data_IF_009098853565
#
_entry.id   IF_009098853565
#
_cell.length_a   1.000
_cell.length_b   1.000
_cell.length_c   1.000
_cell.angle_alpha   90.00
_cell.angle_beta   90.00
_cell.angle_gamma   90.00
#
_symmetry.space_group_name_H-M   'P 1'
#
loop_
_entity.id
_entity.type
_entity.pdbx_description
1 polymer ?
#
# COMPACT_ATOMS: atom_id res chain seq x y z
N UNK A 1 37.06 -43.38 -57.65
CA UNK A 1 35.89 -43.98 -58.34
C UNK A 1 34.76 -44.75 -56.53
N UNK A 2 33.97 -44.10 -56.75
CA UNK A 2 32.83 -44.71 -55.39
C UNK A 2 32.49 -43.70 -54.13
N UNK A 3 31.62 -42.48 -54.82
CA UNK A 3 30.31 -42.02 -54.11
C UNK A 3 29.43 -43.39 -53.07
N UNK A 4 29.34 -42.96 -52.14
CA UNK A 4 28.50 -43.28 -50.99
C UNK A 4 27.98 -42.71 -49.88
N UNK A 5 26.44 -41.95 -50.31
CA UNK A 5 25.33 -41.70 -49.64
C UNK A 5 25.61 -41.03 -48.10
N UNK A 6 25.51 -39.98 -47.72
CA UNK A 6 24.67 -39.11 -46.82
C UNK A 6 24.12 -39.74 -46.35
N UNK A 7 24.15 -39.58 -44.84
CA UNK A 7 22.70 -39.20 -43.55
C UNK A 7 23.25 -38.05 -42.68
N UNK A 8 22.77 -37.15 -43.40
CA UNK A 8 22.20 -36.38 -42.57
C UNK A 8 21.74 -36.57 -41.02
N UNK A 9 22.80 -36.37 -40.14
CA UNK A 9 22.18 -36.17 -38.79
C UNK A 9 22.05 -34.87 -38.19
N UNK A 10 20.89 -34.51 -38.33
CA UNK A 10 20.73 -32.88 -38.21
C UNK A 10 19.79 -33.28 -36.82
N UNK A 11 20.62 -32.84 -35.48
CA UNK A 11 20.33 -33.24 -34.00
C UNK A 11 19.49 -32.04 -33.53
N UNK A 12 18.58 -31.34 -34.63
CA UNK A 12 17.68 -29.96 -34.16
C UNK A 12 16.80 -30.94 -32.56
N UNK A 13 17.80 -30.72 -31.92
CA UNK A 13 16.95 -30.22 -30.28
C UNK A 13 17.23 -28.45 -30.17
N UNK A 14 16.18 -27.65 -30.83
CA UNK A 14 14.98 -27.44 -30.30
C UNK A 14 14.79 -27.67 -28.88
N UNK A 15 14.97 -27.01 -28.35
CA UNK A 15 14.21 -26.81 -26.65
C UNK A 15 14.97 -26.56 -25.60
N UNK A 16 15.87 -25.28 -25.69
CA UNK A 16 16.20 -24.67 -24.72
C UNK A 16 16.01 -23.21 -24.95
N UNK A 17 15.22 -22.30 -24.70
CA UNK A 17 14.81 -20.91 -24.88
C UNK A 17 15.88 -20.45 -23.82
N UNK A 18 16.40 -19.28 -24.30
CA UNK A 18 17.69 -18.51 -23.72
C UNK A 18 16.17 -17.97 -22.10
N UNK A 19 16.21 -18.84 -21.37
CA UNK A 19 16.05 -17.82 -19.96
C UNK A 19 16.67 -16.73 -19.55
N UNK A 20 16.79 -15.61 -20.84
CA UNK A 20 17.21 -14.43 -20.20
C UNK A 20 16.32 -13.63 -19.57
N UNK A 21 16.54 -14.01 -18.07
CA UNK A 21 15.35 -13.55 -17.11
C UNK A 21 16.14 -12.03 -17.49
N UNK A 22 14.89 -11.15 -17.94
CA UNK A 22 16.17 -9.93 -17.63
C UNK A 22 15.62 -9.41 -16.34
N UNK A 23 16.47 -9.75 -15.10
CA UNK A 23 16.13 -9.33 -14.17
C UNK A 23 16.16 -7.34 -14.17
N UNK A 24 14.71 -7.69 -13.53
CA UNK A 24 14.77 -5.77 -13.28
C UNK A 24 16.09 -5.46 -12.57
N UNK A 25 17.02 -4.66 -12.78
CA UNK A 25 17.79 -3.85 -12.15
C UNK A 25 17.40 -2.32 -11.83
N UNK A 26 16.88 -2.42 -11.11
CA UNK A 26 16.40 -1.13 -9.74
C UNK A 26 17.47 -0.39 -10.10
N UNK A 27 18.83 -0.50 -10.24
CA UNK A 27 19.42 0.06 -9.94
C UNK A 27 20.22 0.79 -11.53
N UNK A 28 19.94 0.01 -12.50
CA UNK A 28 20.05 0.77 -13.47
C UNK A 28 18.65 1.56 -14.51
N UNK A 29 17.63 0.98 -13.76
CA UNK A 29 16.58 2.15 -14.67
C UNK A 29 16.36 3.16 -13.60
N UNK A 30 16.48 3.67 -12.11
CA UNK A 30 16.98 4.31 -11.52
C UNK A 30 18.29 5.62 -11.88
N UNK A 31 19.07 4.83 -12.27
CA UNK A 31 20.40 5.30 -13.21
C UNK A 31 19.73 5.81 -14.49
N UNK A 32 18.89 5.06 -15.16
CA UNK A 32 18.27 5.88 -16.28
C UNK A 32 17.61 6.91 -16.23
N UNK A 33 17.00 7.36 -14.89
CA UNK A 33 15.85 8.37 -14.79
C UNK A 33 14.42 8.09 -15.34
N UNK A 34 14.65 6.63 -14.90
CA UNK A 34 12.70 5.70 -15.70
C UNK A 34 11.81 6.40 -14.76
N UNK A 35 10.51 6.92 -15.29
CA UNK A 35 9.04 7.18 -14.53
C UNK A 35 9.08 5.76 -13.20
N UNK A 36 8.83 5.94 -11.70
CA UNK A 36 9.05 5.05 -11.10
C UNK A 36 7.89 3.97 -11.24
N UNK A 37 6.97 4.58 -12.01
CA UNK A 37 5.76 3.33 -12.58
C UNK A 37 5.89 2.79 -13.40
N UNK A 38 7.53 2.77 -14.09
CA UNK A 38 8.06 1.77 -14.64
C UNK A 38 8.86 1.35 -14.41
N UNK A 39 9.45 1.77 -13.37
CA UNK A 39 10.18 0.56 -12.78
C UNK A 39 9.58 -0.18 -11.97
N UNK A 40 8.32 0.27 -11.13
CA UNK A 40 8.27 -0.76 -10.62
C UNK A 40 7.02 -2.03 -11.18
N UNK A 41 6.33 -1.46 -12.52
CA UNK A 41 6.14 -2.54 -13.61
C UNK A 41 6.94 -3.69 -14.12
N UNK A 42 8.18 -2.89 -14.26
CA UNK A 42 9.28 -4.09 -14.78
C UNK A 42 9.71 -5.05 -14.29
N UNK A 43 9.79 -4.38 -12.59
CA UNK A 43 10.14 -5.43 -11.67
C UNK A 43 9.44 -6.56 -11.06
N UNK A 44 8.01 -6.33 -11.28
CA UNK A 44 6.80 -6.79 -11.17
C UNK A 44 7.01 -7.79 -12.10
N UNK A 45 7.03 -7.28 -13.23
CA UNK A 45 7.29 -8.38 -14.62
C UNK A 45 8.22 -9.46 -14.27
N UNK A 46 9.35 -9.16 -14.01
CA UNK A 46 10.51 -9.50 -13.62
C UNK A 46 10.25 -10.51 -12.48
N UNK A 47 9.47 -10.52 -12.01
CA UNK A 47 9.08 -11.98 -10.46
C UNK A 47 9.65 -10.87 -9.46
N UNK A 48 9.90 -9.60 -9.41
CA UNK A 48 9.95 -9.13 -7.73
C UNK A 48 8.87 -8.97 -6.96
N UNK A 49 7.97 -8.93 -5.37
CA UNK A 49 7.28 -8.23 -5.11
C UNK A 49 7.58 -6.46 -5.02
N UNK A 50 6.69 -6.02 -4.73
CA UNK A 50 6.27 -4.61 -4.04
C UNK A 50 6.74 -4.35 -3.25
N UNK A 51 7.26 -5.45 -2.47
CA UNK A 51 8.14 -5.00 -0.88
C UNK A 51 9.43 -4.40 -1.14
N UNK A 52 9.91 -5.38 -1.90
CA UNK A 52 11.41 -5.86 -2.50
C UNK A 52 11.58 -4.62 -3.23
N UNK A 53 10.98 -4.12 -4.34
CA UNK A 53 10.83 -3.15 -5.11
C UNK A 53 11.21 -1.77 -4.11
N UNK A 54 9.79 -1.46 -3.58
CA UNK A 54 10.12 -0.30 -2.64
C UNK A 54 11.31 -0.13 -2.20
N UNK A 55 11.63 -1.86 -1.07
CA UNK A 55 12.87 -1.35 -0.28
C UNK A 55 14.03 -1.71 -1.27
N UNK A 56 14.37 -1.70 -2.25
CA UNK A 56 15.65 -1.45 -2.85
C UNK A 56 15.21 0.02 -3.75
N UNK A 57 14.11 0.36 -3.43
CA UNK A 57 14.26 1.78 -4.26
C UNK A 57 14.70 2.43 -2.81
N UNK A 58 14.02 2.52 -1.76
CA UNK A 58 14.17 3.27 -0.45
C UNK A 58 16.09 3.50 0.12
N UNK A 59 16.64 2.12 -0.72
CA UNK A 59 17.85 1.82 -0.38
C UNK A 59 18.93 2.38 -0.86
N UNK A 60 18.21 2.65 -2.56
CA UNK A 60 19.29 3.27 -3.62
C UNK A 60 19.11 4.72 -3.60
N UNK A 61 18.29 5.17 -3.74
CA UNK A 61 17.84 6.33 -3.85
C UNK A 61 16.59 7.10 -2.62
N UNK A 62 17.31 7.51 -1.24
CA UNK A 62 16.21 7.60 0.34
C UNK A 62 15.81 8.76 -0.31
N UNK A 63 16.12 9.65 -1.34
CA UNK A 63 15.34 10.94 -1.90
C UNK A 63 14.21 10.60 -2.86
N UNK A 64 13.61 9.42 -3.38
CA UNK A 64 12.57 9.36 -4.13
C UNK A 64 11.67 8.61 -3.02
N UNK A 65 11.92 8.56 -1.86
CA UNK A 65 11.12 7.24 -0.92
C UNK A 65 9.60 7.85 -1.33
N UNK A 66 9.41 9.36 -0.91
CA UNK A 66 7.74 9.69 -0.97
C UNK A 66 6.99 9.20 -2.31
N UNK A 67 7.91 9.40 -3.47
CA UNK A 67 7.37 8.72 -4.85
C UNK A 67 7.28 7.52 -5.37
N UNK A 68 8.00 6.50 -4.43
CA UNK A 68 7.99 5.26 -4.45
C UNK A 68 7.13 4.34 -3.39
N UNK A 69 7.07 5.25 -2.27
CA UNK A 69 5.65 4.74 -1.30
C UNK A 69 3.96 4.97 -2.26
N UNK A 70 3.91 6.13 -2.67
CA UNK A 70 2.91 6.68 -3.61
C UNK A 70 2.95 5.80 -4.71
N UNK A 71 3.76 5.47 -5.21
CA UNK A 71 3.81 4.38 -6.59
C UNK A 71 3.51 2.77 -6.15
N UNK A 72 4.03 2.59 -4.91
CA UNK A 72 3.38 1.28 -3.95
C UNK A 72 2.41 1.12 -3.96
N UNK A 73 1.51 1.85 -3.10
CA UNK A 73 0.60 2.12 -3.36
C UNK A 73 -0.46 1.78 -3.83
N UNK A 74 -0.14 3.07 -5.29
CA UNK A 74 -0.80 3.04 -6.26
C UNK A 74 -1.40 1.88 -6.86
N UNK A 75 0.07 0.99 -7.00
CA UNK A 75 -0.19 -0.34 -7.67
C UNK A 75 -0.91 -1.44 -6.82
N UNK A 76 -0.78 -1.13 -5.60
CA UNK A 76 -1.24 -2.55 -4.47
C UNK A 76 -2.03 -1.89 -3.23
N UNK A 77 -3.18 -1.01 -4.05
CA UNK A 77 -4.36 -0.37 -2.89
C UNK A 77 -4.26 -0.68 -1.94
N UNK A 78 -4.93 -2.27 -1.67
CA UNK A 78 -5.30 -3.18 -0.63
C UNK A 78 -4.37 -3.33 0.55
N UNK A 79 -3.12 -3.58 0.07
CA UNK A 79 -2.34 -3.46 0.97
C UNK A 79 -1.53 -2.52 1.20
N UNK A 80 -2.03 -0.81 1.17
CA UNK A 80 -1.16 0.59 1.42
C UNK A 80 -1.19 0.42 2.55
N UNK A 81 -1.57 -0.10 3.89
CA UNK A 81 -1.54 -0.10 5.61
C UNK A 81 -0.09 -0.63 5.41
N UNK A 82 0.00 -2.28 4.95
CA UNK A 82 1.61 -2.78 5.19
C UNK A 82 2.44 -2.35 4.28
N UNK A 83 2.43 -1.60 3.14
CA UNK A 83 3.17 -1.05 2.17
C UNK A 83 3.90 0.24 3.18
N UNK A 84 3.02 1.27 4.04
CA UNK A 84 3.75 1.98 4.49
C UNK A 84 4.34 1.63 5.85
N UNK A 85 3.94 0.71 6.38
CA UNK A 85 4.69 0.14 7.66
C UNK A 85 5.87 -0.36 6.81
N UNK A 86 6.14 -1.00 6.05
CA UNK A 86 6.88 -1.79 5.38
C UNK A 86 8.23 -0.21 4.90
N UNK A 87 7.58 0.69 4.65
CA UNK A 87 8.38 1.84 4.28
C UNK A 87 9.30 2.65 5.61
N UNK A 88 8.28 2.76 6.64
CA UNK A 88 8.78 3.37 7.94
C UNK A 88 9.87 2.27 8.28
N UNK A 89 9.72 1.32 8.66
CA UNK A 89 10.52 -0.03 8.48
C UNK A 89 12.19 -0.34 8.22
N UNK A 90 11.42 0.03 6.93
CA UNK A 90 13.19 0.44 5.46
C UNK A 90 13.57 1.79 5.58
N UNK A 91 13.44 2.31 6.92
CA UNK A 91 14.02 3.71 7.37
C UNK A 91 13.74 5.15 6.65
N UNK A 92 12.49 4.78 5.94
CA UNK A 92 11.81 6.38 5.88
C UNK A 92 11.18 6.83 7.30
N UNK A 93 11.01 8.17 7.25
CA UNK A 93 10.21 8.99 8.41
C UNK A 93 8.79 9.01 7.99
N UNK A 94 8.44 8.44 9.36
CA UNK A 94 6.57 8.07 9.57
C UNK A 94 5.75 9.17 8.90
N UNK A 95 6.04 10.03 9.08
CA UNK A 95 5.11 11.61 8.62
C UNK A 95 5.08 11.58 7.33
N UNK A 96 6.16 11.46 6.61
CA UNK A 96 6.94 11.25 5.24
C UNK A 96 6.10 10.45 4.52
N UNK A 97 6.17 8.82 4.92
CA UNK A 97 5.49 7.86 4.16
C UNK A 97 3.65 8.15 4.43
N UNK A 98 3.40 8.69 5.48
CA UNK A 98 1.93 8.46 5.64
C UNK A 98 1.40 9.53 4.67
N UNK A 99 2.31 10.83 4.84
CA UNK A 99 1.90 11.68 3.89
C UNK A 99 1.74 11.45 2.17
N UNK A 100 2.89 10.48 2.03
CA UNK A 100 2.62 9.99 1.05
C UNK A 100 1.63 9.13 0.46
N UNK A 101 1.27 7.89 1.24
CA UNK A 101 0.47 6.77 1.76
C UNK A 101 -0.91 7.34 1.16
N UNK A 102 -1.44 8.39 2.35
CA UNK A 102 -2.44 8.54 1.94
C UNK A 102 -2.84 9.41 0.86
N UNK A 103 -2.29 10.49 0.42
CA UNK A 103 -2.12 11.09 -0.87
C UNK A 103 -2.64 10.25 -1.89
N UNK A 104 -2.18 9.23 -2.24
CA UNK A 104 -1.89 8.22 -3.23
C UNK A 104 -3.24 7.14 -3.05
N UNK A 105 -3.51 6.70 -1.66
CA UNK A 105 -4.84 6.10 -1.52
C UNK A 105 -5.26 6.72 -0.36
N UNK A 106 -6.67 7.62 -0.78
CA UNK A 106 -7.37 8.90 -0.10
C UNK A 106 -8.30 7.19 1.08
N UNK A 107 -9.12 6.82 0.38
CA UNK A 107 -9.60 5.51 0.45
C UNK A 107 -9.17 4.63 1.25
N UNK A 108 -8.14 4.24 1.51
CA UNK A 108 -7.18 3.58 2.39
C UNK A 108 -6.57 4.67 3.75
N UNK A 109 -7.18 5.65 3.49
CA UNK A 109 -6.29 6.45 5.25
C UNK A 109 -6.94 6.26 6.34
N UNK A 110 -7.86 5.40 6.45
CA UNK A 110 -7.99 5.00 7.95
C UNK A 110 -7.12 3.98 8.19
N UNK A 111 -6.97 3.01 7.39
CA UNK A 111 -6.75 1.86 7.63
C UNK A 111 -4.67 1.95 7.49
N UNK A 112 -4.33 3.27 6.81
CA UNK A 112 -3.14 4.00 7.49
C UNK A 112 -3.02 4.13 8.62
N UNK A 113 -4.04 5.33 8.97
CA UNK A 113 -3.77 5.70 9.86
C UNK A 113 -4.22 5.04 11.43
N UNK A 114 -5.21 3.71 11.12
CA UNK A 114 -4.76 2.64 12.24
C UNK A 114 -3.50 1.79 12.45
N UNK A 115 -2.88 2.16 11.64
CA UNK A 115 -1.63 1.36 11.09
C UNK A 115 -0.61 1.82 11.88
N UNK A 116 -0.74 2.63 11.40
CA UNK A 116 0.76 3.78 12.05
C UNK A 116 0.34 4.29 13.70
N UNK A 117 -0.64 4.45 13.81
CA UNK A 117 -1.22 4.73 15.35
C UNK A 117 -0.65 3.30 16.39
N UNK A 118 -0.76 2.14 15.79
CA UNK A 118 -0.38 0.77 16.36
C UNK A 118 0.79 1.13 16.39
N UNK A 119 1.20 1.58 15.47
CA UNK A 119 2.98 1.59 15.05
C UNK A 119 3.75 2.34 16.34
N UNK A 120 2.82 3.09 16.69
CA UNK A 120 3.01 4.07 18.00
C UNK A 120 3.71 5.85 17.76
N UNK A 121 3.10 5.99 16.78
CA UNK A 121 3.30 7.49 16.09
C UNK A 121 2.33 8.10 16.41
N UNK A 122 2.82 9.31 17.21
CA UNK A 122 1.97 10.06 17.88
C UNK A 122 0.28 10.67 17.26
N UNK A 123 -0.63 11.06 17.46
CA UNK A 123 -1.76 11.18 17.15
C UNK A 123 -1.64 12.39 16.65
N UNK A 124 -1.30 13.23 17.26
CA UNK A 124 -1.11 14.51 16.76
C UNK A 124 -0.03 14.70 15.40
N UNK A 125 0.68 14.13 15.39
CA UNK A 125 2.22 13.59 14.50
C UNK A 125 0.81 13.63 12.50
N UNK A 126 0.43 12.33 13.45
CA UNK A 126 -0.99 11.74 12.53
C UNK A 126 -1.66 12.71 11.70
N UNK A 127 -2.49 13.63 12.70
CA UNK A 127 -3.12 14.23 12.04
C UNK A 127 -2.48 15.19 10.73
N UNK A 128 -1.23 15.92 11.94
CA UNK A 128 -0.81 16.76 11.12
C UNK A 128 -0.46 16.49 9.27
N UNK A 129 0.26 14.82 9.39
CA UNK A 129 0.07 14.28 8.01
C UNK A 129 -1.03 13.87 7.06
N UNK A 130 -1.90 13.50 8.34
CA UNK A 130 -3.44 13.23 6.86
C UNK A 130 -3.94 14.66 6.70
N UNK A 131 -3.91 16.06 7.24
CA UNK A 131 -4.02 17.08 6.72
C UNK A 131 -3.28 17.77 5.21
N UNK A 132 -2.30 17.37 5.98
CA UNK A 132 -1.37 17.29 4.91
C UNK A 132 -0.80 16.85 3.93
N UNK A 133 -1.61 15.37 3.58
CA UNK A 133 -2.21 14.72 2.15
C UNK A 133 -3.50 15.16 1.92
N UNK A 134 -3.96 16.33 2.48
CA UNK A 134 -5.78 16.37 2.39
C UNK A 134 -6.84 15.85 2.53
N UNK A 135 -6.72 14.91 3.82
CA UNK A 135 -7.58 13.93 4.42
C UNK A 135 -8.47 14.64 5.31
N UNK A 136 -9.32 14.72 5.50
CA UNK A 136 -10.44 15.56 6.42
C UNK A 136 -10.53 14.44 8.25
N UNK A 137 -9.70 15.46 8.84
CA UNK A 137 -9.26 14.43 10.38
C UNK A 137 -10.33 14.28 10.84
N UNK A 138 -11.68 15.20 11.07
CA UNK A 138 -12.88 14.13 11.16
C UNK A 138 -13.49 12.59 10.77
N UNK A 139 -13.42 12.72 9.81
CA UNK A 139 -13.52 10.96 9.00
C UNK A 139 -12.82 10.27 8.97
N UNK A 140 -11.57 10.65 9.67
CA UNK A 140 -10.41 9.59 9.52
C UNK A 140 -10.93 9.56 11.02
N UNK A 141 -10.98 10.18 12.88
CA UNK A 141 -11.18 9.73 13.48
C UNK A 141 -12.32 9.24 13.75
N UNK A 142 -13.88 9.08 13.46
CA UNK A 142 -14.68 8.59 13.05
C UNK A 142 -14.30 7.71 12.39
N UNK A 143 -13.75 6.97 11.27
CA UNK A 143 -13.40 5.83 10.99
C UNK A 143 -12.66 4.80 11.93
N UNK A 144 -11.69 5.41 12.53
CA UNK A 144 -10.90 4.69 13.66
C UNK A 144 -11.73 4.92 14.74
N UNK A 145 -12.23 5.24 15.00
CA UNK A 145 -13.18 4.83 16.63
C UNK A 145 -14.44 3.97 15.82
N UNK A 146 -14.68 3.55 14.73
CA UNK A 146 -15.61 2.59 14.43
C UNK A 146 -14.96 1.19 14.07
N UNK A 147 -13.43 1.15 14.01
CA UNK A 147 -12.75 0.21 13.67
C UNK A 147 -13.09 -0.45 12.33
N UNK A 148 -13.12 0.79 11.40
CA UNK A 148 -13.88 0.33 9.54
C UNK A 148 -13.61 0.72 8.92
N UNK A 149 -12.53 0.92 8.22
CA UNK A 149 -12.45 1.59 7.14
C UNK A 149 -13.64 1.86 6.01
N UNK A 150 -13.51 3.33 6.21
CA UNK A 150 -14.45 3.91 5.45
C UNK A 150 -14.88 4.14 3.96
N UNK A 151 -15.70 3.34 2.88
CA UNK A 151 -15.78 3.54 1.80
C UNK A 151 -15.58 5.07 1.04
N UNK A 152 -15.44 5.15 0.05
CA UNK A 152 -15.11 6.66 -0.65
C UNK A 152 -15.90 7.77 -0.18
N UNK A 153 -16.41 8.41 -0.11
CA UNK A 153 -16.95 9.45 -0.15
C UNK A 153 -17.49 10.14 -1.01
N UNK A 154 -18.36 9.55 -2.11
CA UNK A 154 -19.41 10.01 -3.00
C UNK A 154 -20.09 10.37 -2.46
N UNK A 155 -20.44 11.47 -1.58
CA UNK A 155 -21.30 12.22 -1.43
C UNK A 155 -22.11 12.69 -2.57
N UNK A 156 -22.78 11.88 -3.72
CA UNK A 156 -23.90 12.30 -4.34
C UNK A 156 -24.82 13.17 -3.59
N UNK A 157 -25.11 14.58 -4.12
CA UNK A 157 -25.65 16.05 -3.94
C UNK A 157 -27.36 15.07 -3.87
N UNK A 158 -27.93 14.75 -2.57
CA UNK A 158 -29.17 14.98 -2.28
C UNK A 158 -29.62 13.36 -1.61
N UNK A 159 -28.40 12.46 -0.82
CA UNK A 159 -29.15 11.26 0.18
C UNK A 159 -28.84 12.06 1.48
N UNK A 160 -30.01 12.08 2.20
CA UNK A 160 -30.04 12.46 3.70
C UNK A 160 -30.56 10.58 4.10
N UNK A 161 -29.62 9.94 4.40
CA UNK A 161 -29.56 8.74 4.88
C UNK A 161 -29.05 9.01 6.03
N UNK A 162 -30.19 9.21 7.38
CA UNK A 162 -30.40 9.39 8.72
C UNK A 162 -29.67 8.42 9.44
N UNK A 163 -28.99 8.45 9.99
CA UNK A 163 -28.26 7.58 11.20
C UNK A 163 -29.51 6.80 11.55
N UNK A 164 -29.21 5.78 11.59
CA UNK A 164 -29.93 4.96 12.86
C UNK A 164 -29.66 5.35 14.07
N UNK A 165 -30.22 5.53 14.97
CA UNK A 165 -29.78 6.07 16.16
C UNK A 165 -29.26 5.08 16.98
N UNK A 166 -27.41 5.16 17.40
CA UNK A 166 -27.26 4.01 17.62
C UNK A 166 -27.51 3.85 19.64
N UNK A 167 -28.23 2.12 19.54
CA UNK A 167 -27.99 2.07 20.70
C UNK A 167 -27.22 2.06 21.96
N UNK A 168 -27.02 3.15 22.64
CA UNK A 168 -25.99 3.09 23.33
C UNK A 168 -26.37 1.83 24.55
N UNK A 169 -25.54 0.99 24.99
CA UNK A 169 -25.39 -0.02 25.74
C UNK A 169 -25.67 0.50 27.10
N UNK A 170 -26.65 -0.69 27.30
CA UNK A 170 -27.09 -0.76 28.98
C UNK A 170 -26.02 -0.92 29.66
N UNK A 171 -25.60 -0.05 30.30
CA UNK A 171 -24.30 -0.32 31.48
C UNK A 171 -25.39 -1.15 32.78
N UNK A 172 -24.80 -1.97 32.87
CA UNK A 172 -25.41 -2.83 33.97
C UNK A 172 -25.22 -2.47 35.64
N UNK A 173 -26.39 -2.00 36.04
CA UNK A 173 -26.66 -0.67 37.08
C UNK A 173 -27.75 -1.49 37.78
N UNK A 174 -27.50 -2.38 38.75
CA UNK A 174 -28.07 -2.32 40.20
C UNK A 174 -29.72 -2.98 39.95
N UNK A 175 -29.78 -3.83 40.59
CA UNK A 175 -30.69 -4.70 41.37
C UNK A 175 -30.94 -3.85 42.49
N UNK A 176 -32.37 -3.93 43.17
CA UNK A 176 -32.72 -3.34 44.41
C UNK A 176 -33.68 -2.89 44.37
N UNK A 177 -35.19 -3.27 43.90
CA UNK A 177 -36.09 -2.91 44.59
C UNK A 177 -36.36 -3.94 45.90
N UNK A 178 -36.11 -2.61 46.64
CA UNK A 178 -37.01 -2.69 48.42
C UNK A 178 -38.19 -2.17 48.27
N UNK A 179 -39.66 -2.58 48.25
CA UNK A 179 -40.75 -1.72 48.67
C UNK A 179 -40.51 -1.45 49.96
N UNK A 180 -40.97 -0.47 50.76
CA UNK A 180 -42.18 -0.28 51.74
C UNK A 180 -43.37 0.71 51.35
N UNK A 181 -44.31 1.08 52.21
CA UNK A 181 -45.54 1.00 51.87
C UNK A 181 -46.82 0.87 50.71
#
# INVERSE_FOLDING_TARGET
>A
MGHTMRRLLLCVLAGILPFTTVLADISTDLASEQPMAIIFNNAVEAGDTIENILGSVIKSQSGLGPEAVCTAVTLDPENAANLAEFAVNSGLTASTVVTSAMQCAPDKAPEIYTKMKELGMPEDELLASAIEAGQDPTALLEAAAAGNPIAPLVAAPGQTSLPTPLTFGEDDGGGGVASPN
#
